data_IF_251114092656
#
_entry.id   IF_251114092656
#
_cell.length_a   1.000
_cell.length_b   1.000
_cell.length_c   1.000
_cell.angle_alpha   90.00
_cell.angle_beta   90.00
_cell.angle_gamma   90.00
#
_symmetry.space_group_name_H-M   'P 1'
#
loop_
_entity.id
_entity.type
_entity.pdbx_description
1 polymer ?
#
# COMPACT_ATOMS: atom_id res chain seq x y z
N UNK A 1 16.35 -39.49 21.73
CA UNK A 1 15.98 -37.98 22.81
C UNK A 1 14.79 -37.69 22.33
N UNK A 2 13.76 -38.11 23.64
CA UNK A 2 12.51 -36.77 22.92
C UNK A 2 12.73 -35.52 23.61
N UNK A 3 12.95 -34.56 22.73
CA UNK A 3 12.94 -33.27 23.37
C UNK A 3 11.82 -33.41 23.77
N UNK A 4 11.86 -32.13 25.04
CA UNK A 4 10.47 -31.61 25.87
C UNK A 4 10.28 -30.61 24.86
N UNK A 5 9.54 -30.40 24.23
CA UNK A 5 8.89 -29.34 23.66
C UNK A 5 8.17 -28.27 24.41
N UNK A 6 8.69 -27.73 25.45
CA UNK A 6 7.65 -26.62 26.53
C UNK A 6 7.50 -26.00 25.85
N UNK A 7 5.87 -25.38 26.39
CA UNK A 7 4.92 -24.52 25.71
C UNK A 7 5.70 -23.31 25.87
N UNK A 8 6.14 -23.05 24.73
CA UNK A 8 6.49 -21.37 24.75
C UNK A 8 5.31 -20.37 24.89
N UNK A 9 5.28 -19.75 26.07
CA UNK A 9 4.68 -18.89 26.56
C UNK A 9 4.38 -17.45 25.44
N UNK A 10 3.79 -17.93 24.62
CA UNK A 10 3.37 -16.47 23.32
C UNK A 10 2.75 -14.85 24.07
N UNK A 11 2.38 -15.48 24.99
CA UNK A 11 1.51 -14.40 25.52
C UNK A 11 1.77 -13.05 26.38
N UNK A 12 2.83 -13.31 26.22
CA UNK A 12 3.58 -11.99 26.48
C UNK A 12 4.42 -11.37 25.96
N UNK A 13 4.65 -11.87 24.30
CA UNK A 13 5.33 -11.12 23.69
C UNK A 13 4.95 -9.30 23.35
N UNK A 14 6.12 -8.76 22.86
CA UNK A 14 5.48 -7.43 22.87
C UNK A 14 4.77 -7.37 21.63
N UNK A 15 3.79 -6.81 21.57
CA UNK A 15 2.85 -5.82 20.52
C UNK A 15 3.51 -5.14 19.40
N UNK A 16 4.20 -5.30 18.58
CA UNK A 16 5.00 -4.75 17.47
C UNK A 16 3.62 -3.32 16.86
N UNK A 17 3.64 -2.03 17.16
CA UNK A 17 2.72 -1.65 16.71
C UNK A 17 3.90 -0.67 15.29
N UNK A 18 3.40 -1.08 14.38
CA UNK A 18 4.24 -1.06 12.70
C UNK A 18 3.49 0.96 13.09
N UNK A 19 4.37 1.43 12.02
CA UNK A 19 4.29 3.13 12.27
C UNK A 19 3.86 2.77 10.32
N UNK A 20 2.74 3.37 9.56
CA UNK A 20 2.56 3.66 8.89
C UNK A 20 3.71 4.38 7.64
N UNK A 21 4.32 3.43 6.71
CA UNK A 21 5.62 3.57 6.11
C UNK A 21 4.62 5.07 4.71
N UNK A 22 5.28 5.98 5.24
CA UNK A 22 5.33 7.54 4.09
C UNK A 22 6.21 7.31 2.73
N UNK A 23 5.86 7.37 1.75
CA UNK A 23 6.63 7.51 -0.05
C UNK A 23 7.16 8.53 0.11
N UNK A 24 9.18 7.82 -0.02
CA UNK A 24 9.93 8.26 -0.26
C UNK A 24 10.53 8.66 -1.90
N UNK A 25 10.23 9.86 -2.14
CA UNK A 25 10.79 10.01 -3.76
C UNK A 25 12.16 9.85 -3.76
N UNK A 26 12.85 9.83 -2.98
CA UNK A 26 14.18 9.77 -3.38
C UNK A 26 14.77 8.81 -2.95
N UNK A 27 13.85 7.41 -2.67
CA UNK A 27 14.77 6.20 -2.58
C UNK A 27 13.55 5.49 -3.45
N UNK A 28 13.06 6.31 -4.69
CA UNK A 28 12.15 5.79 -5.25
C UNK A 28 12.63 5.42 -6.52
N UNK A 29 13.03 3.94 -6.81
CA UNK A 29 14.05 3.68 -8.29
C UNK A 29 12.96 3.67 -9.47
N UNK A 30 13.82 3.37 -10.87
CA UNK A 30 13.04 3.77 -11.86
C UNK A 30 11.39 3.02 -11.78
N UNK A 31 11.42 1.97 -11.48
CA UNK A 31 10.37 0.92 -11.80
C UNK A 31 9.38 1.99 -10.73
N UNK A 32 9.69 2.33 -9.59
CA UNK A 32 8.58 3.45 -8.68
C UNK A 32 7.86 4.41 -9.25
N UNK A 33 9.07 5.05 -9.98
CA UNK A 33 8.68 6.59 -10.84
C UNK A 33 7.68 5.84 -11.76
N UNK A 34 7.94 4.97 -12.61
CA UNK A 34 7.38 4.48 -13.86
C UNK A 34 5.67 4.15 -13.04
N UNK A 35 5.87 3.67 -12.52
CA UNK A 35 4.35 2.83 -11.82
C UNK A 35 3.57 4.31 -10.68
N UNK A 36 4.00 5.36 -10.32
CA UNK A 36 3.48 6.41 -9.93
C UNK A 36 3.11 7.25 -11.40
N UNK A 37 3.81 7.46 -12.34
CA UNK A 37 3.20 8.00 -13.58
C UNK A 37 2.17 7.34 -14.07
N UNK A 38 2.12 5.91 -13.88
CA UNK A 38 0.95 5.17 -14.77
C UNK A 38 -0.51 5.28 -14.16
N UNK A 39 -0.36 5.81 -12.55
CA UNK A 39 -1.01 5.37 -11.76
C UNK A 39 -2.10 7.28 -11.74
N UNK A 40 -1.53 8.14 -12.26
CA UNK A 40 -1.26 9.40 -11.97
C UNK A 40 -1.98 9.51 -13.81
N UNK A 41 -1.95 9.17 -14.40
CA UNK A 41 -2.61 9.06 -16.07
C UNK A 41 -3.55 8.00 -15.62
N UNK A 42 -3.65 7.28 -14.95
CA UNK A 42 -4.91 6.41 -14.74
C UNK A 42 -6.12 7.10 -14.15
N UNK A 43 -5.74 7.63 -13.15
CA UNK A 43 -6.50 8.43 -12.05
C UNK A 43 -7.13 9.81 -12.95
N UNK A 44 -6.13 10.52 -14.02
CA UNK A 44 -6.73 11.66 -14.64
C UNK A 44 -7.77 11.16 -15.38
N UNK A 45 -7.45 9.95 -16.60
CA UNK A 45 -8.31 9.65 -16.62
C UNK A 45 -9.42 8.82 -16.38
N UNK A 46 -10.12 8.28 -15.21
CA UNK A 46 -11.09 8.12 -14.36
C UNK A 46 -11.81 9.28 -14.10
N UNK A 47 -11.11 10.28 -13.58
CA UNK A 47 -11.96 12.22 -13.39
C UNK A 47 -12.30 12.30 -14.50
N UNK A 48 -11.69 12.43 -15.74
CA UNK A 48 -12.08 12.95 -16.89
C UNK A 48 -13.42 12.18 -17.26
N UNK A 49 -13.14 10.92 -17.44
CA UNK A 49 -14.69 9.98 -17.19
C UNK A 49 -15.80 10.30 -16.53
N UNK A 50 -15.50 10.59 -15.60
CA UNK A 50 -16.68 10.52 -14.56
C UNK A 50 -17.11 12.13 -14.60
N UNK A 51 -16.44 12.97 -14.78
CA UNK A 51 -16.81 14.61 -15.25
C UNK A 51 -17.85 14.54 -16.61
N UNK A 52 -17.45 13.84 -17.64
CA UNK A 52 -18.03 13.40 -18.70
C UNK A 52 -19.32 12.72 -18.15
N UNK A 53 -19.36 11.78 -17.57
CA UNK A 53 -20.49 10.71 -17.48
C UNK A 53 -21.64 11.64 -16.33
N UNK A 54 -21.24 12.46 -15.93
CA UNK A 54 -21.87 13.50 -14.98
C UNK A 54 -22.67 14.59 -15.68
N UNK A 55 -22.48 14.86 -16.87
CA UNK A 55 -22.58 16.16 -17.62
C UNK A 55 -23.72 15.37 -19.01
N UNK A 56 -23.48 14.33 -18.96
CA UNK A 56 -24.65 13.48 -19.38
C UNK A 56 -25.64 13.11 -18.86
N UNK A 57 -26.03 13.02 -17.86
CA UNK A 57 -26.99 12.89 -16.61
C UNK A 57 -27.91 14.21 -16.86
N UNK A 58 -27.37 15.14 -17.09
CA UNK A 58 -28.30 16.27 -17.18
C UNK A 58 -29.32 16.65 -18.19
#
# INVERSE_FOLDING_TARGET
MSENLEKQNFGNLPIGKNEDVEFSEEQADNADLIAMKRAEEADARAQAGASQQAQRLL
#
